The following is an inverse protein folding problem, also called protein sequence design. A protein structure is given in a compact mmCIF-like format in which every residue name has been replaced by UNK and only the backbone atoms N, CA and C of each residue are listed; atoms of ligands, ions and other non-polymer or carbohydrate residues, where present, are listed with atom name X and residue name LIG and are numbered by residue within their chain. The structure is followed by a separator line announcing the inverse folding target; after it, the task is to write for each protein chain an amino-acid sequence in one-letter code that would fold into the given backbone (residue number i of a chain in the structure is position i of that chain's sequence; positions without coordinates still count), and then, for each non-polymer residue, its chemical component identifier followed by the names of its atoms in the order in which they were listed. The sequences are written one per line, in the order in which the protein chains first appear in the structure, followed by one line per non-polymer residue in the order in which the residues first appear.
data_IF_530387268422
#
_entry.id   IF_530387268422
#
_cell.length_a   1.000
_cell.length_b   1.000
_cell.length_c   1.000
_cell.angle_alpha   90.00
_cell.angle_beta   90.00
_cell.angle_gamma   90.00
#
_symmetry.space_group_name_H-M   'P 1'
#
loop_
_entity.id
_entity.type
_entity.pdbx_description
1 polymer ?
#
# COMPACT_ATOMS: atom_id res chain seq x y z
N UNK A 1 -15.82 -18.83 -4.61
CA UNK A 1 -16.78 -18.21 -4.57
C UNK A 1 -16.18 -16.56 -5.09
N UNK A 2 -17.01 -16.07 -6.33
CA UNK A 2 -17.11 -14.71 -6.91
C UNK A 2 -17.81 -13.84 -5.37
N UNK A 3 -16.66 -12.96 -5.05
CA UNK A 3 -17.36 -11.81 -4.37
C UNK A 3 -17.85 -10.68 -5.49
N UNK A 4 -19.12 -11.15 -5.07
CA UNK A 4 -20.00 -9.92 -6.12
C UNK A 4 -19.73 -8.74 -5.29
N UNK A 5 -18.46 -7.55 -5.86
CA UNK A 5 -18.72 -6.65 -5.33
C UNK A 5 -20.09 -5.23 -5.47
N UNK A 6 -20.42 -5.07 -4.34
CA UNK A 6 -21.90 -4.29 -4.55
C UNK A 6 -21.49 -3.26 -5.70
N UNK A 7 -22.94 -3.57 -6.19
CA UNK A 7 -22.49 -1.98 -7.61
C UNK A 7 -22.99 -0.50 -6.59
N UNK A 8 -22.78 -0.58 -5.42
CA UNK A 8 -22.08 0.84 -5.11
C UNK A 8 -20.81 1.24 -4.32
N UNK A 9 -19.68 0.38 -4.60
CA UNK A 9 -18.95 0.49 -4.28
C UNK A 9 -17.88 1.86 -5.28
N UNK A 10 -16.98 2.54 -4.75
CA UNK A 10 -16.61 3.67 -5.32
C UNK A 10 -15.32 2.89 -6.33
N UNK A 11 -15.49 3.56 -7.67
CA UNK A 11 -15.17 3.17 -8.58
C UNK A 11 -13.36 2.92 -8.74
N UNK A 12 -12.44 3.48 -7.77
CA UNK A 12 -11.06 3.21 -7.28
C UNK A 12 -11.33 1.74 -6.49
N UNK A 13 -12.15 1.63 -5.61
CA UNK A 13 -12.22 0.31 -4.98
C UNK A 13 -12.27 -1.30 -5.78
N UNK A 14 -13.12 -0.50 -6.91
CA UNK A 14 -13.59 -1.46 -8.18
C UNK A 14 -12.73 -1.76 -8.98
N UNK A 15 -11.58 -1.11 -8.87
CA UNK A 15 -10.36 -1.06 -10.15
C UNK A 15 -9.36 -1.17 -9.32
N UNK A 16 -9.19 -1.43 -8.02
CA UNK A 16 -7.96 -1.74 -7.06
C UNK A 16 -7.72 -3.55 -7.79
N UNK A 17 -6.37 -3.31 -8.32
CA UNK A 17 -5.75 -4.42 -8.62
C UNK A 17 -6.37 -6.01 -7.61
N UNK A 18 -6.30 -6.83 -7.52
CA UNK A 18 -6.29 -7.80 -6.84
C UNK A 18 -5.02 -8.91 -7.01
N UNK A 19 -4.16 -8.80 -8.35
CA UNK A 19 -3.23 -9.60 -8.02
C UNK A 19 -1.76 -8.52 -8.58
N UNK A 20 -0.77 -8.78 -8.36
CA UNK A 20 0.98 -8.11 -9.09
C UNK A 20 0.44 -7.65 -10.38
N UNK A 21 0.38 -8.58 -10.86
CA UNK A 21 0.23 -8.47 -12.36
C UNK A 21 -1.08 -7.71 -13.15
N UNK A 22 -1.93 -6.89 -11.98
CA UNK A 22 -3.00 -5.97 -12.52
C UNK A 22 -2.28 -4.89 -11.82
N UNK A 23 -0.94 -4.75 -10.80
CA UNK A 23 -0.81 -3.27 -10.84
C UNK A 23 0.14 -2.43 -12.33
N UNK A 24 -0.48 -1.89 -12.25
CA UNK A 24 0.13 -0.39 -13.07
C UNK A 24 1.19 0.41 -12.80
N UNK A 25 2.22 0.04 -13.67
CA UNK A 25 3.47 1.31 -13.47
C UNK A 25 4.64 -0.03 -12.31
N UNK A 26 5.40 1.13 -11.89
CA UNK A 26 6.17 0.65 -10.57
C UNK A 26 6.98 -0.55 -11.29
N UNK A 27 7.70 -1.07 -12.20
CA UNK A 27 8.24 -2.11 -12.92
C UNK A 27 9.75 -1.98 -12.19
N UNK A 28 10.27 -1.26 -11.67
CA UNK A 28 11.11 -1.17 -10.92
C UNK A 28 11.10 -1.83 -9.72
N UNK A 29 10.17 -2.00 -9.20
CA UNK A 29 9.82 -2.41 -7.65
C UNK A 29 9.54 -3.88 -7.75
N UNK A 30 8.15 -4.26 -9.08
CA UNK A 30 7.69 -5.38 -9.25
C UNK A 30 7.96 -6.19 -10.63
N UNK A 31 8.42 -5.59 -10.80
CA UNK A 31 9.38 -6.38 -12.54
C UNK A 31 10.10 -7.78 -11.67
N UNK A 32 10.09 -8.66 -12.77
CA UNK A 32 11.18 -9.62 -12.56
C UNK A 32 11.98 -9.69 -11.83
N UNK A 33 12.40 -10.37 -10.60
CA UNK A 33 13.86 -10.20 -9.96
C UNK A 33 14.01 -9.34 -9.14
N UNK A 34 12.80 -8.06 -9.28
CA UNK A 34 13.09 -6.97 -8.06
C UNK A 34 12.72 -7.75 -7.00
N UNK A 35 13.60 -6.43 -6.06
CA UNK A 35 13.38 -6.88 -4.38
C UNK A 35 11.99 -7.24 -3.83
N UNK A 36 10.83 -6.24 -4.32
CA UNK A 36 9.78 -6.12 -3.51
C UNK A 36 8.94 -7.66 -4.18
N UNK A 37 9.43 -7.60 -5.62
CA UNK A 37 8.56 -8.81 -6.02
C UNK A 37 8.95 -10.64 -5.99
N UNK A 38 10.38 -10.30 -5.29
CA UNK A 38 10.54 -11.29 -4.21
C UNK A 38 10.56 -11.50 -3.11
N UNK A 39 9.74 -10.46 -2.77
CA UNK A 39 9.35 -10.65 -0.97
C UNK A 39 7.85 -11.05 -1.07
N UNK A 40 7.18 -10.95 -2.23
CA UNK A 40 5.61 -11.24 -2.57
C UNK A 40 6.30 -12.57 -3.35
N UNK A 41 7.02 -13.19 -3.68
CA UNK A 41 7.30 -14.77 -4.28
C UNK A 41 7.54 -15.52 -3.49
N UNK A 42 8.59 -15.12 -2.08
CA UNK A 42 9.12 -15.97 -0.88
C UNK A 42 7.84 -16.11 0.37
N UNK A 43 7.02 -15.19 0.21
CA UNK A 43 5.92 -15.60 1.41
C UNK A 43 6.34 -14.92 2.58
N UNK A 44 7.31 -14.24 2.72
CA UNK A 44 7.96 -13.79 3.51
C UNK A 44 7.92 -12.09 3.57
N UNK A 45 6.83 -11.63 4.36
CA UNK A 45 6.67 -10.49 4.88
C UNK A 45 7.96 -9.34 5.46
N UNK A 46 8.26 -8.14 5.09
CA UNK A 46 9.41 -7.32 5.45
C UNK A 46 8.54 -6.35 5.86
N UNK A 47 8.95 -5.56 7.03
CA UNK A 47 8.44 -4.10 7.37
C UNK A 47 9.21 -3.14 6.36
N UNK A 48 8.46 -2.31 5.55
CA UNK A 48 9.06 -1.28 4.86
C UNK A 48 8.21 -0.18 4.72
N UNK A 49 8.33 1.18 3.96
CA UNK A 49 7.92 2.19 3.88
C UNK A 49 7.98 2.89 2.20
N UNK A 50 6.76 2.83 2.09
CA UNK A 50 6.30 3.30 0.78
C UNK A 50 6.37 5.07 0.35
N UNK A 51 7.24 5.28 0.02
CA UNK A 51 7.46 6.71 -0.40
C UNK A 51 7.10 6.82 -1.64
N UNK A 52 6.78 8.05 -1.65
CA UNK A 52 6.27 8.38 -3.20
C UNK A 52 4.97 9.19 -3.59
N UNK A 53 5.00 9.99 -4.58
CA UNK A 53 3.55 11.42 -4.94
C UNK A 53 2.26 10.34 -4.59
N UNK A 54 1.10 11.10 -4.08
CA UNK A 54 -0.16 10.48 -4.49
C UNK A 54 -0.51 9.80 -5.50
N UNK A 55 -1.10 8.54 -5.43
CA UNK A 55 -2.25 7.96 -6.48
C UNK A 55 -0.93 7.14 -7.38
N UNK A 56 -0.30 6.69 -6.73
CA UNK A 56 1.00 5.89 -6.96
C UNK A 56 1.10 3.85 -6.70
N UNK A 57 0.06 4.12 -5.59
CA UNK A 57 -0.33 2.65 -5.55
C UNK A 57 -0.10 2.40 -4.45
N UNK A 58 0.62 2.83 -3.15
CA UNK A 58 1.14 2.86 -1.74
C UNK A 58 0.37 1.61 -1.22
N UNK A 59 -1.08 2.22 -1.30
CA UNK A 59 -2.29 1.44 -0.64
C UNK A 59 -2.78 -0.18 -1.14
N UNK A 60 -2.46 -0.02 -2.26
CA UNK A 60 -2.97 -0.79 -3.26
C UNK A 60 -2.01 -2.14 -2.86
N UNK A 61 -0.54 -2.05 -2.93
CA UNK A 61 0.31 -2.30 -2.83
C UNK A 61 0.26 -3.03 -1.52
N UNK A 62 0.45 -2.41 -0.37
CA UNK A 62 -0.16 -2.92 1.12
C UNK A 62 -0.94 -4.00 1.13
N UNK A 63 -2.10 -3.36 0.75
CA UNK A 63 -3.26 -4.42 0.42
C UNK A 63 -2.81 -5.87 -0.12
N UNK A 64 -2.29 -5.87 -1.29
CA UNK A 64 -2.08 -6.85 -1.80
C UNK A 64 -0.69 -7.81 -1.17
N UNK A 65 0.01 -7.26 0.01
CA UNK A 65 1.14 -7.82 0.37
C UNK A 65 0.35 -8.57 1.31
N UNK A 66 -0.59 -7.96 1.83
CA UNK A 66 -1.55 -8.71 3.18
C UNK A 66 -2.46 -9.98 2.60
N UNK A 67 -2.80 -9.69 1.33
CA UNK A 67 -3.22 -10.62 0.86
C UNK A 67 -2.57 -12.14 0.22
N UNK A 68 -1.19 -12.09 -0.03
CA UNK A 68 -0.29 -12.44 -0.71
C UNK A 68 0.12 -13.76 0.84
N UNK A 69 0.73 -12.47 1.91
CA UNK A 69 0.47 -13.41 3.11
C UNK A 69 -0.27 -14.09 3.75
N UNK A 70 -1.50 -14.50 3.19
CA UNK A 70 -2.78 -14.30 4.08
C UNK A 70 -2.98 -13.96 5.80
N UNK A 71 -2.32 -12.65 5.55
CA UNK A 71 -2.29 -11.37 7.14
C UNK A 71 -3.50 -10.79 7.52
N UNK A 72 -3.57 -11.02 8.38
CA UNK A 72 -4.79 -9.58 8.73
C UNK A 72 -4.28 -8.17 8.62
N UNK A 73 -5.26 -7.32 7.84
CA UNK A 73 -4.77 -5.60 7.11
C UNK A 73 -5.20 -4.81 8.32
N UNK A 74 -4.44 -3.94 9.07
CA UNK A 74 -5.03 -3.40 10.10
C UNK A 74 -4.21 -1.91 9.37
N UNK A 75 -5.25 -0.73 8.72
CA UNK A 75 -5.11 0.56 8.61
C UNK A 75 -5.19 1.57 9.57
N UNK A 76 -3.73 2.29 9.73
CA UNK A 76 -4.16 3.54 10.74
C UNK A 76 -3.73 4.69 9.59
N UNK A 77 -4.52 5.58 9.74
CA UNK A 77 -4.35 6.76 9.25
C UNK A 77 -3.45 8.10 10.36
N UNK A 78 -2.60 8.48 9.75
CA UNK A 78 -1.30 9.10 10.64
C UNK A 78 -1.92 10.75 10.56
N UNK A 79 -3.47 11.07 10.01
CA UNK A 79 -3.88 12.61 9.94
C UNK A 79 -4.76 12.52 11.05
N UNK A 80 -5.75 11.05 11.35
CA UNK A 80 -6.72 11.46 12.09
C UNK A 80 -6.68 10.62 12.96
N UNK A 81 -5.61 9.58 13.56
CA UNK A 81 -4.94 8.68 14.08
C UNK A 81 -4.37 9.05 15.48
N UNK A 82 -4.16 8.22 16.59
CA UNK A 82 -3.22 8.64 17.64
C UNK A 82 -2.51 7.50 18.04
N UNK A 83 -2.21 7.71 19.49
CA UNK A 83 -1.62 6.74 20.31
C UNK A 83 -2.91 4.94 20.45
N UNK A 84 -4.21 5.50 20.65
CA UNK A 84 -5.16 5.11 21.05
C UNK A 84 -5.51 4.02 19.64
N UNK A 85 -5.04 4.12 18.50
CA UNK A 85 -5.54 3.40 17.03
C UNK A 85 -4.10 2.64 17.12
N UNK A 86 -2.74 3.18 17.81
CA UNK A 86 -1.94 2.32 17.36
C UNK A 86 -2.17 0.62 18.52
N UNK A 87 -2.63 0.79 20.28
CA UNK A 87 -2.94 0.25 21.45
C UNK A 87 -4.09 -0.69 20.72
N UNK A 88 -4.76 -0.27 19.64
CA UNK A 88 -5.92 -1.10 19.36
C UNK A 88 -5.33 -1.66 17.91
N UNK A 89 -4.41 -1.68 17.11
CA UNK A 89 -3.47 -2.61 16.57
C UNK A 89 -2.99 -3.13 17.19
N UNK A 90 -2.37 -3.16 18.35
CA UNK A 90 -1.21 -3.97 18.85
C UNK A 90 -2.11 -4.97 19.40
N UNK A 91 -3.49 -4.54 20.32
CA UNK A 91 -4.46 -5.47 20.41
C UNK A 91 -4.75 -6.46 19.68
N UNK A 92 -5.39 -6.12 18.40
CA UNK A 92 -5.54 -7.02 17.37
C UNK A 92 -4.88 -8.32 17.00
N UNK A 93 -3.40 -7.49 16.70
CA UNK A 93 -2.07 -8.39 16.72
C UNK A 93 -1.97 -9.13 17.28
N UNK A 94 -1.86 -9.22 18.32
CA UNK A 94 -1.83 -10.39 19.49
C UNK A 94 -3.05 -11.41 19.41
N UNK A 95 -4.27 -10.82 19.13
CA UNK A 95 -5.24 -11.70 18.86
C UNK A 95 -4.91 -12.65 18.28
N UNK A 96 -4.16 -11.94 16.73
CA UNK A 96 -4.11 -12.74 15.47
C UNK A 96 -3.23 -13.43 15.57
N UNK A 97 -2.37 -13.46 16.35
CA UNK A 97 -0.50 -14.02 17.02
C UNK A 97 -1.26 -15.85 17.34
N UNK A 98 -2.13 -15.20 18.11
CA UNK A 98 -2.70 -16.39 19.37
C UNK A 98 -3.65 -17.17 18.77
N UNK A 99 -4.25 -16.89 17.13
CA UNK A 99 -4.54 -17.35 16.50
C UNK A 99 -4.06 -18.25 15.47
N UNK A 100 -2.61 -17.92 15.42
CA UNK A 100 -1.72 -18.58 14.17
C UNK A 100 -1.59 -17.42 12.96
N UNK A 101 -2.17 -16.04 12.90
CA UNK A 101 -2.41 -15.38 11.91
C UNK A 101 -1.33 -14.43 11.90
N UNK A 102 -0.58 -14.36 11.12
CA UNK A 102 0.12 -13.02 10.61
C UNK A 102 -0.51 -11.76 10.94
N UNK A 103 -0.56 -10.52 11.35
CA UNK A 103 -0.55 -8.94 11.25
C UNK A 103 0.30 -8.23 9.95
N UNK A 104 -0.73 -7.33 9.31
CA UNK A 104 0.12 -6.25 8.58
C UNK A 104 -0.40 -5.19 9.21
N UNK A 105 0.46 -4.00 9.64
CA UNK A 105 -0.19 -2.87 9.97
C UNK A 105 0.26 -1.90 8.73
N UNK A 106 -0.42 -1.09 8.04
CA UNK A 106 -0.18 -0.07 7.35
C UNK A 106 -0.53 1.34 8.05
N UNK A 107 0.17 2.16 8.28
CA UNK A 107 0.03 3.56 8.34
C UNK A 107 0.41 4.63 7.09
N UNK A 108 -1.14 5.13 7.16
CA UNK A 108 -1.14 6.02 5.50
C UNK A 108 -0.41 7.27 6.35
N UNK A 109 0.28 8.10 5.38
CA UNK A 109 1.32 9.30 5.97
C UNK A 109 2.29 9.56 7.47
N UNK A 110 2.87 8.40 7.93
CA UNK A 110 3.22 8.23 8.71
C UNK A 110 4.71 9.85 9.18
N UNK A 111 4.53 10.26 8.09
CA UNK A 111 5.73 11.29 8.42
C UNK A 111 4.47 12.49 9.26
N UNK A 112 3.39 12.46 9.45
CA UNK A 112 2.38 13.09 10.71
C UNK A 112 2.17 12.56 11.46
N UNK A 113 2.77 11.59 12.50
CA UNK A 113 2.89 10.97 13.68
C UNK A 113 4.18 11.48 14.22
N UNK A 114 4.11 12.49 15.07
CA UNK A 114 5.27 12.44 16.18
C UNK A 114 6.17 11.44 16.49
N UNK A 115 7.75 12.07 16.59
CA UNK A 115 8.44 10.62 17.25
C UNK A 115 8.17 9.50 17.97
N UNK A 116 7.40 10.44 19.12
CA UNK A 116 7.07 9.37 20.17
C UNK A 116 6.06 8.29 19.50
N UNK A 117 4.75 8.94 18.60
CA UNK A 117 3.94 7.98 18.40
C UNK A 117 4.86 6.98 17.10
N UNK A 118 5.54 7.55 16.53
CA UNK A 118 6.54 6.53 15.23
C UNK A 118 7.01 5.46 16.37
N UNK A 119 7.61 5.77 17.64
CA UNK A 119 8.48 5.10 18.44
C UNK A 119 7.62 4.23 19.30
N UNK A 120 6.40 4.14 18.83
CA UNK A 120 5.48 3.04 19.84
C UNK A 120 5.29 2.21 19.09
N UNK A 121 5.60 1.95 17.91
CA UNK A 121 5.68 0.60 16.94
C UNK A 121 7.16 0.17 16.85
N UNK A 122 7.98 0.56 17.31
CA UNK A 122 9.12 -0.24 17.40
C UNK A 122 9.60 -1.71 17.87
N UNK A 123 8.78 -1.60 19.69
CA UNK A 123 8.88 -3.08 20.26
C UNK A 123 8.47 -3.77 19.63
N UNK A 124 6.87 -3.79 18.43
CA UNK A 124 6.34 -4.53 18.27
C UNK A 124 6.54 -4.76 16.60
N UNK A 125 7.42 -4.32 16.60
CA UNK A 125 7.80 -4.65 14.98
C UNK A 125 9.54 -5.29 14.96
N UNK A 126 9.90 -4.96 16.18
CA UNK A 126 11.14 -5.90 16.69
C UNK A 126 11.07 -7.02 17.37
N UNK A 127 10.22 -7.32 18.44
CA UNK A 127 9.78 -8.47 18.23
C UNK A 127 8.68 -9.71 17.40
N UNK A 128 8.61 -8.92 16.29
CA UNK A 128 7.72 -9.94 15.13
C UNK A 128 6.33 -9.76 15.10
N UNK A 129 5.78 -9.09 16.23
CA UNK A 129 4.30 -8.97 16.48
C UNK A 129 3.22 -8.93 15.22
N UNK A 130 3.98 -7.80 14.37
CA UNK A 130 3.65 -7.46 12.75
C UNK A 130 4.71 -6.85 12.22
N UNK A 131 4.18 -6.96 11.08
CA UNK A 131 4.84 -6.44 9.91
C UNK A 131 4.32 -4.82 9.60
N UNK A 132 5.13 -4.20 9.80
CA UNK A 132 4.72 -2.32 9.60
C UNK A 132 5.30 -1.87 8.20
N UNK A 133 4.32 -1.51 7.70
CA UNK A 133 4.43 -0.68 6.40
C UNK A 133 3.77 0.95 6.34
N UNK A 134 4.66 1.66 6.23
CA UNK A 134 4.65 2.92 6.27
C UNK A 134 4.53 3.23 4.73
N UNK A 135 3.16 4.61 4.43
CA UNK A 135 3.17 4.93 3.63
C UNK A 135 3.59 6.80 3.70
N UNK A 136 4.43 7.40 3.26
CA UNK A 136 4.44 8.48 2.98
C UNK A 136 4.65 9.40 1.68
N UNK A 137 4.23 10.61 1.62
CA UNK A 137 4.73 11.67 0.06
C UNK A 137 6.13 12.31 0.50
N UNK A 138 6.16 12.43 1.58
CA UNK A 138 7.49 13.30 2.51
C UNK A 138 8.64 12.55 2.46
N UNK A 139 9.88 13.16 1.80
CA UNK A 139 10.94 12.31 2.25
C UNK A 139 11.40 11.77 3.52
N UNK A 140 11.33 10.11 3.93
CA UNK A 140 11.12 9.57 5.09
C UNK A 140 12.48 9.83 5.76
N UNK A 141 13.81 10.11 5.05
CA UNK A 141 15.31 10.60 5.85
C UNK A 141 14.87 11.06 6.91
N UNK A 142 13.77 12.51 6.54
CA UNK A 142 14.07 13.30 7.26
C UNK A 142 12.53 13.53 8.72
N UNK A 143 11.46 12.63 7.41
CA UNK A 143 10.34 12.87 8.60
C UNK A 143 10.22 11.35 9.11
N UNK A 144 10.58 10.40 9.05
CA UNK A 144 10.36 9.16 9.71
C UNK A 144 11.46 9.20 10.71
N UNK A 145 11.88 8.23 11.73
CA UNK A 145 12.48 8.11 12.50
C UNK A 145 13.52 6.84 12.31
N UNK A 146 14.56 7.19 12.57
CA UNK A 146 15.79 6.68 12.11
C UNK A 146 16.16 5.15 12.87
N UNK A 147 15.23 4.92 13.71
CA UNK A 147 15.30 3.25 14.27
C UNK A 147 13.84 2.63 13.66
N UNK A 148 12.99 3.30 13.16
CA UNK A 148 12.00 2.37 12.44
C UNK A 148 12.79 2.51 10.85
N UNK A 149 13.62 2.96 10.10
CA UNK A 149 14.31 3.29 9.09
C UNK A 149 15.32 2.07 8.97
N UNK A 150 15.60 1.98 10.43
CA UNK A 150 17.08 1.19 10.13
C UNK A 150 16.11 -0.58 10.42
N UNK A 151 15.35 -0.58 10.41
CA UNK A 151 14.14 -2.09 10.38
C UNK A 151 13.33 -2.03 8.85
N UNK A 152 13.24 -0.86 8.48
CA UNK A 152 11.80 -0.98 7.16
C UNK A 152 13.17 -0.82 5.91
N UNK A 153 12.50 -1.45 5.27
CA UNK A 153 13.33 -1.41 3.30
C UNK A 153 12.13 -0.31 2.79
N UNK A 154 13.05 1.07 2.22
CA UNK A 154 13.09 1.71 1.74
C UNK A 154 12.39 1.57 0.25
N UNK A 155 11.01 1.52 -0.27
CA UNK A 155 10.50 1.45 -1.83
C UNK A 155 9.99 2.99 -2.12
N UNK A 156 10.73 3.39 -3.42
CA UNK A 156 10.51 4.84 -3.81
C UNK A 156 9.51 4.14 -5.48
N UNK A 157 8.14 4.62 -5.01
CA UNK A 157 6.97 4.56 -6.26
C UNK A 157 7.10 5.54 -6.67
N UNK A 158 7.02 5.46 -8.33
CA UNK A 158 7.13 6.71 -9.08
C UNK A 158 5.45 7.31 -9.63
N UNK A 159 5.60 8.33 -10.08
CA UNK A 159 4.17 8.83 -10.77
C UNK A 159 3.78 7.84 -11.60
N UNK A 160 2.99 7.33 -11.71
CA UNK A 160 1.88 7.01 -13.70
C UNK A 160 2.67 7.60 -14.60
N UNK A 161 3.07 6.95 -15.48
CA UNK A 161 3.40 7.64 -17.01
C UNK A 161 1.69 7.39 -17.61
N UNK A 162 1.42 7.97 -18.68
CA UNK A 162 0.73 8.31 -19.59
C UNK A 162 -0.34 7.00 -20.32
N UNK A 163 1.10 6.86 -20.23
CA UNK A 163 0.39 5.35 -21.09
C UNK A 163 0.13 4.29 -19.58
N UNK A 164 0.76 4.46 -18.37
CA UNK A 164 -0.15 3.90 -17.43
C UNK A 164 -1.64 4.00 -17.25
N UNK A 165 -1.70 6.01 -17.37
CA UNK A 165 -3.36 5.76 -16.77
C UNK A 165 -3.59 5.32 -18.11
N UNK A 166 -3.42 5.58 -19.48
CA UNK A 166 -3.78 4.88 -20.23
C UNK A 166 -4.77 3.67 -20.10
N UNK A 167 -3.70 2.81 -19.76
CA UNK A 167 -4.20 1.25 -19.40
C UNK A 167 -5.17 1.40 -17.94
N UNK A 168 -5.25 1.93 -17.39
CA UNK A 168 -5.78 1.92 -16.08
C UNK A 168 -7.48 2.49 -16.73
N UNK A 169 -7.34 3.43 -17.62
CA UNK A 169 -9.05 3.54 -18.01
C UNK A 169 -9.56 2.55 -19.10
N UNK A 170 -8.72 2.32 -20.15
CA UNK A 170 -8.81 1.05 -20.71
C UNK A 170 -9.34 -0.40 -19.95
N UNK A 171 -8.83 -0.83 -18.50
CA UNK A 171 -9.30 -1.19 -17.86
C UNK A 171 -10.69 -1.14 -17.35
N UNK A 172 -10.86 0.15 -16.50
CA UNK A 172 -12.14 0.66 -16.27
C UNK A 172 -13.25 0.69 -17.49
N UNK A 173 -13.07 1.07 -18.69
CA UNK A 173 -13.98 0.33 -19.78
C UNK A 173 -14.04 -0.80 -19.98
N UNK A 174 -13.33 -2.00 -19.85
CA UNK A 174 -13.45 -3.10 -19.92
C UNK A 174 -14.55 -3.87 -18.67
N UNK A 175 -14.44 -2.96 -17.77
CA UNK A 175 -15.38 -3.40 -16.27
C UNK A 175 -16.53 -2.49 -16.46
N UNK A 176 -17.03 -1.91 -17.51
CA UNK A 176 -18.10 -1.02 -18.17
C UNK A 176 -18.29 -0.54 -16.59
N UNK A 177 -17.19 0.27 -16.12
CA UNK A 177 -17.34 1.28 -14.78
C UNK A 177 -17.26 2.29 -15.30
N UNK A 178 -16.54 2.54 -16.53
CA UNK A 178 -17.19 4.10 -16.94
C UNK A 178 -17.62 4.30 -18.31
N UNK A 179 -18.37 5.01 -18.57
CA UNK A 179 -18.82 5.35 -20.62
C UNK A 179 -17.25 5.10 -21.30
N UNK A 180 -17.48 4.70 -22.59
CA UNK A 180 -16.75 5.10 -23.42
C UNK A 180 -16.10 6.31 -23.82
N UNK A 181 -14.95 6.35 -23.41
CA UNK A 181 -14.13 7.62 -24.22
C UNK A 181 -13.53 7.99 -25.11
N UNK A 182 -13.49 8.64 -25.72
CA UNK A 182 -12.74 9.04 -26.97
C UNK A 182 -10.92 8.53 -26.41
N UNK A 183 -10.11 7.76 -27.76
CA UNK A 183 -8.86 7.62 -27.66
C UNK A 183 -7.98 9.18 -27.19
N UNK A 184 -8.63 10.19 -28.11
CA UNK A 184 -7.89 11.78 -27.61
C UNK A 184 -8.21 12.18 -26.43
N UNK A 185 -9.31 12.07 -26.04
CA UNK A 185 -9.59 12.46 -24.25
C UNK A 185 -8.70 11.60 -23.34
N UNK A 186 -8.71 10.45 -23.59
CA UNK A 186 -8.01 9.40 -22.81
C UNK A 186 -6.30 10.38 -22.86
N UNK A 187 -5.83 10.56 -24.31
CA UNK A 187 -4.41 11.15 -24.15
C UNK A 187 -4.23 12.26 -23.61
N UNK A 188 -5.21 13.19 -23.53
CA UNK A 188 -5.08 14.47 -23.05
C UNK A 188 -5.15 14.33 -20.99
N UNK A 189 -5.65 13.17 -20.83
CA UNK A 189 -5.53 12.54 -19.32
C UNK A 189 -4.24 12.49 -19.49
N UNK A 190 -3.33 11.73 -19.85
CA UNK A 190 -2.18 11.41 -19.92
C UNK A 190 -1.08 12.85 -19.85
N UNK A 191 -1.66 13.82 -20.05
CA UNK A 191 -0.45 15.05 -20.55
C UNK A 191 -0.84 16.15 -19.32
N UNK A 192 -1.87 16.01 -18.76
CA UNK A 192 -2.48 16.60 -17.56
C UNK A 192 -1.69 16.33 -16.35
N UNK A 193 -0.85 15.08 -16.34
CA UNK A 193 -0.32 14.93 -15.48
C UNK A 193 1.24 14.44 -14.96
N UNK A 194 1.85 15.30 -16.58
CA UNK A 194 3.51 15.56 -16.39
C UNK A 194 3.72 16.38 -15.84
#
# INVERSE_FOLDING_TARGET
MQHSIAPLSPLAERLRPKTLGEVVGQQHLLGEGMALRLAFESGQPHSCIFWGPPGTGKTTIARLMASAFDAQFITISAVLGGVKDIREAVEKAQLAQQQGRRTLVFVDEVHRFNKGQQDAFLPHVESGLFTFIGATTENPSFEVNSALLSRAAVYVLQSLTADDLKQIVTSAQALQAVPEIEAKAIEQIGRAHV
#
